data_IF_094826335391
#
_entry.id   IF_094826335391
#
_cell.length_a   1.000
_cell.length_b   1.000
_cell.length_c   1.000
_cell.angle_alpha   90.00
_cell.angle_beta   90.00
_cell.angle_gamma   90.00
#
_symmetry.space_group_name_H-M   'P 1'
#
loop_
_entity.id
_entity.type
_entity.pdbx_description
1 polymer ?
#
# COMPACT_ATOMS: atom_id res chain seq x y z
N UNK A 1 -22.78 16.24 19.17
CA UNK A 1 -21.19 16.54 18.77
C UNK A 1 -20.40 15.51 18.53
N UNK A 2 -19.84 15.02 19.98
CA UNK A 2 -18.55 14.22 19.42
C UNK A 2 -18.84 12.69 19.02
N UNK A 3 -20.16 12.31 18.63
CA UNK A 3 -20.37 10.93 18.32
C UNK A 3 -19.93 10.62 17.08
N UNK A 4 -20.25 12.14 16.08
CA UNK A 4 -20.02 12.31 14.68
C UNK A 4 -18.62 12.16 14.37
N UNK A 5 -17.99 13.70 14.86
CA UNK A 5 -16.11 13.37 14.92
C UNK A 5 -15.81 11.97 14.78
N UNK A 6 -16.37 10.99 15.50
CA UNK A 6 -15.36 9.82 15.96
C UNK A 6 -15.59 8.92 14.80
N UNK A 7 -17.14 8.99 14.28
CA UNK A 7 -17.22 8.29 13.35
C UNK A 7 -16.34 8.69 12.25
N UNK A 8 -16.69 10.22 11.95
CA UNK A 8 -16.17 10.23 10.51
C UNK A 8 -14.60 9.64 10.59
N UNK A 9 -13.74 10.29 12.09
CA UNK A 9 -12.70 9.51 11.84
C UNK A 9 -12.36 8.17 11.77
N UNK A 10 -12.73 7.34 12.62
CA UNK A 10 -12.76 6.25 12.58
C UNK A 10 -12.87 5.54 10.95
N UNK A 11 -13.79 6.18 10.29
CA UNK A 11 -14.54 5.50 8.75
C UNK A 11 -13.26 6.32 7.87
N UNK A 12 -12.63 7.87 8.00
CA UNK A 12 -11.30 7.98 7.23
C UNK A 12 -10.02 7.07 7.82
N UNK A 13 -9.92 6.25 8.81
CA UNK A 13 -8.79 5.67 8.91
C UNK A 13 -8.74 4.50 8.56
N UNK A 14 -10.04 3.28 8.42
CA UNK A 14 -10.83 2.65 8.05
C UNK A 14 -10.37 2.53 6.33
N UNK A 15 -10.97 3.57 5.50
CA UNK A 15 -10.79 3.90 4.96
C UNK A 15 -9.45 4.29 4.16
N UNK A 16 -8.14 4.78 4.47
CA UNK A 16 -7.22 4.92 4.28
C UNK A 16 -6.29 3.28 4.57
N UNK A 17 -6.52 2.92 5.56
CA UNK A 17 -5.79 1.84 6.18
C UNK A 17 -6.20 0.78 4.39
N UNK A 18 -7.60 0.53 4.16
CA UNK A 18 -7.92 -0.01 3.07
C UNK A 18 -7.46 0.76 1.40
N UNK A 19 -6.49 1.71 1.30
CA UNK A 19 -6.44 2.04 0.52
C UNK A 19 -5.58 1.63 -0.17
N UNK A 20 -5.22 0.78 -1.55
CA UNK A 20 -4.96 -0.09 -2.36
C UNK A 20 -4.10 1.00 -3.20
N UNK A 21 -2.47 0.77 -3.48
CA UNK A 21 -1.96 1.51 -4.52
C UNK A 21 -1.31 0.40 -5.29
N UNK A 22 -0.81 0.98 -7.02
CA UNK A 22 -0.63 0.83 -7.97
C UNK A 22 0.96 0.47 -7.62
N UNK A 23 1.51 -0.21 -8.52
CA UNK A 23 3.22 -0.23 -8.15
C UNK A 23 4.11 1.00 -8.58
N UNK A 24 3.47 1.58 -9.73
CA UNK A 24 3.89 3.12 -10.01
C UNK A 24 3.72 4.25 -8.98
N UNK A 25 2.89 3.85 -8.26
CA UNK A 25 2.50 4.76 -7.22
C UNK A 25 3.60 4.53 -5.51
N UNK A 26 3.32 3.43 -5.58
CA UNK A 26 4.60 2.74 -4.65
C UNK A 26 5.60 3.07 -4.94
N UNK A 27 6.05 3.03 -6.11
CA UNK A 27 7.63 3.04 -6.76
C UNK A 27 7.58 4.63 -6.53
N UNK A 28 6.64 5.81 -6.56
CA UNK A 28 7.39 7.28 -6.08
C UNK A 28 6.96 7.43 -4.66
N UNK A 29 6.20 6.15 -4.37
CA UNK A 29 6.36 6.78 -2.65
C UNK A 29 7.55 6.59 -2.27
N UNK A 30 8.28 5.29 -2.16
CA UNK A 30 9.78 4.34 -1.47
C UNK A 30 10.45 5.14 -2.19
N UNK A 31 10.33 5.55 -3.50
CA UNK A 31 11.59 6.78 -4.19
C UNK A 31 12.62 5.45 -4.71
N UNK A 32 12.05 4.42 -5.26
CA UNK A 32 13.22 3.22 -5.95
C UNK A 32 11.85 2.80 -7.10
N UNK A 33 12.43 2.27 -8.08
CA UNK A 33 11.82 1.81 -9.15
C UNK A 33 11.10 0.77 -9.58
N UNK A 34 10.05 0.77 -10.26
CA UNK A 34 8.87 -0.32 -10.17
C UNK A 34 9.82 -2.10 -10.48
N UNK A 35 10.99 -2.00 -10.90
CA UNK A 35 11.76 -2.98 -11.15
C UNK A 35 12.36 -3.87 -9.25
N UNK A 36 13.08 -2.51 -8.55
CA UNK A 36 13.43 -3.32 -7.63
C UNK A 36 12.31 -3.63 -6.44
N UNK A 37 11.16 -2.81 -6.71
CA UNK A 37 9.96 -3.43 -5.89
C UNK A 37 9.54 -5.14 -6.21
N UNK A 38 9.90 -5.27 -8.04
CA UNK A 38 9.65 -6.46 -8.04
C UNK A 38 10.83 -7.67 -7.69
N UNK A 39 11.47 -7.28 -7.65
CA UNK A 39 12.62 -7.73 -6.69
C UNK A 39 13.09 -8.46 -5.64
N UNK A 40 11.99 -7.42 -4.68
CA UNK A 40 11.92 -7.49 -3.23
C UNK A 40 10.50 -8.67 -3.33
N UNK A 41 9.60 -8.20 -4.15
CA UNK A 41 8.07 -9.03 -4.19
C UNK A 41 8.97 -10.57 -4.58
N UNK A 42 9.93 -10.83 -5.68
CA UNK A 42 10.43 -12.39 -5.67
C UNK A 42 11.59 -12.79 -4.73
N UNK A 43 11.80 -11.85 -4.22
CA UNK A 43 12.59 -12.48 -2.54
C UNK A 43 11.78 -12.52 -1.32
N UNK A 44 10.37 -12.39 -1.80
CA UNK A 44 9.34 -12.52 -0.63
C UNK A 44 9.18 -11.61 0.55
N UNK A 45 9.82 -10.14 0.26
CA UNK A 45 9.63 -9.22 1.25
C UNK A 45 7.97 -8.54 1.33
N UNK A 46 7.31 -8.49 -0.05
CA UNK A 46 6.12 -8.50 -0.09
C UNK A 46 4.94 -9.43 -0.59
N UNK A 47 3.86 -9.28 -0.19
CA UNK A 47 3.12 -10.59 -1.46
C UNK A 47 1.78 -9.43 -1.54
N UNK A 48 1.84 -8.70 -2.23
CA UNK A 48 0.73 -7.44 -2.76
C UNK A 48 -0.46 -8.49 -3.40
N UNK A 49 -1.59 -7.72 -3.14
CA UNK A 49 -3.05 -8.58 -3.57
C UNK A 49 -2.95 -8.40 -5.25
N UNK A 50 -3.81 -9.42 -5.59
CA UNK A 50 -3.79 -8.98 -7.34
C UNK A 50 -5.03 -8.71 -7.87
N UNK A 51 -5.43 -8.09 -8.50
CA UNK A 51 -6.98 -7.56 -9.09
C UNK A 51 -7.21 -9.27 -10.13
N UNK A 52 -8.56 -9.48 -10.20
CA UNK A 52 -9.19 -10.70 -11.28
C UNK A 52 -8.07 -10.41 -12.48
N UNK A 53 -7.94 -8.62 -13.31
CA UNK A 53 -7.19 -8.43 -14.28
C UNK A 53 -5.56 -8.45 -13.96
N UNK A 54 -5.27 -9.15 -12.67
CA UNK A 54 -3.92 -9.28 -12.47
C UNK A 54 -2.89 -8.23 -12.33
N UNK A 55 -3.51 -6.79 -12.03
CA UNK A 55 -2.85 -5.55 -11.69
C UNK A 55 -2.41 -5.98 -9.81
N UNK A 56 -1.20 -5.70 -9.55
CA UNK A 56 -0.58 -5.87 -8.03
C UNK A 56 -1.37 -4.29 -7.19
N UNK A 57 -1.94 -4.19 -6.49
CA UNK A 57 -1.97 -3.69 -5.49
C UNK A 57 -1.55 -4.00 -3.87
N UNK A 58 -1.00 -2.56 -3.39
CA UNK A 58 -0.52 -2.69 -1.94
C UNK A 58 -1.04 -2.12 -1.28
N UNK A 59 -0.75 -2.46 -0.36
CA UNK A 59 -1.40 -1.77 0.89
C UNK A 59 -0.36 -1.02 1.40
N UNK A 60 -1.24 0.00 2.34
CA UNK A 60 -0.53 0.82 2.72
C UNK A 60 0.84 0.42 4.03
N UNK A 61 0.47 -1.00 4.55
CA UNK A 61 1.36 -1.25 5.17
C UNK A 61 2.95 -2.69 4.45
N UNK A 62 2.38 -2.60 2.95
CA UNK A 62 3.36 -3.04 2.02
C UNK A 62 4.11 -1.62 1.74
N UNK A 63 3.37 -0.53 1.76
CA UNK A 63 4.46 0.63 1.11
C UNK A 63 5.35 1.28 2.88
N UNK A 64 5.23 0.98 3.84
CA UNK A 64 6.36 1.05 4.99
C UNK A 64 7.15 0.06 5.13
N UNK A 65 6.98 -1.47 4.53
CA UNK A 65 7.46 -2.05 4.90
C UNK A 65 8.77 -1.65 3.73
N UNK A 66 8.13 -1.72 2.48
CA UNK A 66 8.86 -1.58 1.11
C UNK A 66 10.02 -0.20 1.69
N UNK A 67 9.85 0.47 2.17
CA UNK A 67 10.22 2.09 2.51
C UNK A 67 11.51 1.48 3.45
N UNK A 68 11.41 0.54 4.43
CA UNK A 68 12.29 -0.24 5.27
C UNK A 68 13.40 -0.97 4.42
N UNK A 69 13.13 -1.08 3.40
CA UNK A 69 14.35 -1.87 2.34
C UNK A 69 15.30 -1.32 1.48
N UNK A 70 14.64 0.16 1.55
CA UNK A 70 15.58 1.26 1.19
C UNK A 70 16.31 1.86 1.83
#
# INVERSE_FOLDING_TARGET
MFRELARAFLANNLAESKAYLKIGDVARKVGVSPSVIRSWESLGLTRPRRTASKYRLYSLEDVKLLKRAR
#
